data_IF_360244241681
#
_entry.id   IF_360244241681
#
_cell.length_a   1.000
_cell.length_b   1.000
_cell.length_c   1.000
_cell.angle_alpha   90.00
_cell.angle_beta   90.00
_cell.angle_gamma   90.00
#
_symmetry.space_group_name_H-M   'P 1'
#
loop_
_entity.id
_entity.type
_entity.pdbx_description
1 polymer ?
#
# COMPACT_ATOMS: atom_id res chain seq x y z
N UNK A 1 16.75 -10.70 18.74
CA UNK A 1 16.72 -11.71 19.33
C UNK A 1 15.23 -11.72 20.05
N UNK A 2 14.33 -10.79 19.85
CA UNK A 2 13.52 -11.23 20.05
C UNK A 2 11.42 -12.06 19.77
N UNK A 3 12.08 -12.86 18.61
CA UNK A 3 11.14 -13.58 17.90
C UNK A 3 11.03 -15.06 18.94
N UNK A 4 12.51 -15.69 19.09
CA UNK A 4 12.49 -16.91 19.82
C UNK A 4 12.01 -17.07 21.11
N UNK A 5 11.36 -15.98 22.30
CA UNK A 5 11.06 -16.05 23.68
C UNK A 5 9.49 -15.90 23.23
N UNK A 6 8.84 -15.08 21.67
CA UNK A 6 7.47 -14.83 21.32
C UNK A 6 6.83 -16.51 21.17
N UNK A 7 7.60 -17.18 20.54
CA UNK A 7 7.65 -18.29 19.61
C UNK A 7 7.68 -19.30 20.42
N UNK A 8 8.69 -19.19 21.54
CA UNK A 8 8.52 -20.68 23.03
C UNK A 8 7.58 -20.45 24.13
N UNK A 9 6.97 -19.26 24.17
CA UNK A 9 5.84 -19.26 25.08
C UNK A 9 4.27 -19.90 24.10
N UNK A 10 4.51 -19.90 22.98
CA UNK A 10 3.20 -19.98 22.09
C UNK A 10 3.40 -21.77 21.73
N UNK A 11 4.71 -21.85 21.46
CA UNK A 11 4.58 -23.77 21.64
C UNK A 11 4.71 -24.52 22.95
N UNK A 12 4.86 -23.48 24.19
CA UNK A 12 4.94 -24.56 25.19
C UNK A 12 3.06 -24.02 25.81
N UNK A 13 2.48 -23.31 25.46
CA UNK A 13 1.19 -23.43 25.31
C UNK A 13 0.22 -24.58 24.61
N UNK A 14 1.00 -24.72 22.93
CA UNK A 14 0.57 -25.99 22.43
C UNK A 14 0.63 -26.99 22.86
N UNK A 15 1.92 -27.30 23.28
CA UNK A 15 1.87 -28.43 24.51
C UNK A 15 1.59 -28.69 25.55
N UNK A 16 0.68 -27.38 26.36
CA UNK A 16 -0.04 -27.75 27.20
C UNK A 16 -1.44 -28.21 27.29
N UNK A 17 -1.58 -27.77 25.80
CA UNK A 17 -2.97 -28.12 25.12
C UNK A 17 -3.05 -29.17 24.48
N UNK A 18 -1.89 -30.35 23.47
CA UNK A 18 -2.32 -31.75 23.66
C UNK A 18 -2.72 -32.35 24.60
N UNK A 19 -2.67 -31.77 26.13
CA UNK A 19 -3.37 -32.67 27.00
C UNK A 19 -4.96 -32.48 27.57
N UNK A 20 -5.63 -33.40 27.64
CA UNK A 20 -6.59 -32.82 27.65
C UNK A 20 -7.12 -32.75 29.55
N UNK A 21 -6.11 -32.61 30.57
CA UNK A 21 -6.34 -32.36 31.73
C UNK A 21 -5.41 -31.49 32.11
N UNK A 22 -5.50 -31.35 33.13
CA UNK A 22 -4.11 -29.73 33.92
C UNK A 22 -3.40 -30.74 34.62
N UNK A 23 -3.72 -31.65 35.01
CA UNK A 23 -2.75 -32.72 35.90
C UNK A 23 -1.95 -33.72 35.22
N UNK A 24 -2.65 -34.08 33.60
CA UNK A 24 -1.48 -34.56 32.92
C UNK A 24 -0.59 -33.72 32.36
N UNK A 25 -0.83 -32.40 31.82
CA UNK A 25 -0.25 -31.55 31.21
C UNK A 25 0.80 -30.94 32.20
N UNK A 26 0.99 -31.39 33.59
CA UNK A 26 1.64 -31.01 34.20
C UNK A 26 3.05 -32.20 34.71
N UNK A 27 2.56 -33.09 34.49
CA UNK A 27 3.61 -34.26 34.01
C UNK A 27 4.73 -34.26 33.15
N UNK A 28 3.99 -33.59 32.05
CA UNK A 28 4.61 -33.50 30.64
C UNK A 28 5.38 -31.99 30.74
N UNK A 29 6.70 -31.99 31.04
CA UNK A 29 7.02 -30.84 30.99
C UNK A 29 7.54 -30.48 29.75
N UNK A 30 7.65 -29.28 29.06
CA UNK A 30 8.05 -28.72 27.66
C UNK A 30 9.81 -29.11 27.94
N UNK A 31 10.21 -29.64 26.53
CA UNK A 31 11.50 -29.85 26.38
C UNK A 31 12.50 -28.83 26.89
N UNK A 32 12.97 -29.02 27.65
CA UNK A 32 14.18 -27.95 27.76
C UNK A 32 13.86 -26.75 28.92
N UNK A 33 13.08 -26.96 30.04
CA UNK A 33 12.61 -26.30 31.16
C UNK A 33 12.42 -27.30 31.82
N UNK A 34 12.94 -26.52 33.24
CA UNK A 34 12.81 -27.32 34.80
C UNK A 34 10.85 -27.27 34.85
N UNK A 35 11.07 -28.69 35.60
CA UNK A 35 9.64 -29.18 35.75
C UNK A 35 8.70 -27.96 37.08
N UNK A 36 10.24 -27.54 37.92
CA UNK A 36 8.67 -25.99 38.86
C UNK A 36 8.60 -24.60 37.91
N UNK A 37 9.64 -24.54 37.05
CA UNK A 37 8.88 -23.33 35.49
C UNK A 37 7.70 -23.91 35.19
N UNK A 38 8.15 -24.90 34.45
CA UNK A 38 6.95 -25.65 34.38
C UNK A 38 5.53 -25.55 34.94
N UNK A 39 4.94 -25.82 36.42
CA UNK A 39 4.52 -26.18 37.06
C UNK A 39 4.18 -24.59 37.15
N UNK A 40 4.71 -23.75 36.99
CA UNK A 40 4.26 -22.59 37.44
C UNK A 40 3.75 -21.55 36.06
N UNK A 41 4.18 -22.28 34.90
CA UNK A 41 3.59 -21.52 34.06
C UNK A 41 2.24 -22.02 33.71
N UNK A 42 1.84 -23.14 33.70
CA UNK A 42 0.71 -24.41 34.06
C UNK A 42 -0.11 -23.18 34.84
N UNK A 43 -0.02 -23.29 36.03
CA UNK A 43 -0.52 -22.80 37.43
C UNK A 43 -0.99 -21.13 36.75
N UNK A 44 -0.31 -20.51 36.29
CA UNK A 44 0.03 -18.44 36.40
C UNK A 44 -0.24 -17.96 35.32
N UNK A 45 -0.44 -18.87 34.04
CA UNK A 45 -0.44 -18.17 32.83
C UNK A 45 -1.71 -18.96 31.66
N UNK A 46 -1.46 -20.49 31.97
CA UNK A 46 -2.78 -21.01 31.33
C UNK A 46 -3.50 -21.48 31.74
N UNK A 47 -3.45 -21.80 33.40
CA UNK A 47 -4.86 -21.90 34.45
C UNK A 47 -5.54 -20.65 34.85
N UNK A 48 -4.80 -19.88 34.61
CA UNK A 48 -5.52 -18.07 34.77
C UNK A 48 -7.03 -17.55 34.51
N UNK A 49 -7.73 -17.77 35.17
CA UNK A 49 -9.27 -17.21 34.63
C UNK A 49 -9.14 -15.91 33.91
N UNK A 50 -8.43 -15.20 34.21
CA UNK A 50 -8.37 -13.63 33.96
C UNK A 50 -7.79 -14.46 31.89
N UNK A 51 -6.89 -14.93 31.91
CA UNK A 51 -6.27 -15.31 30.70
C UNK A 51 -7.18 -16.59 29.95
N UNK A 52 -7.76 -17.10 30.46
CA UNK A 52 -8.63 -18.02 30.02
C UNK A 52 -9.71 -17.03 29.76
N UNK A 53 -10.23 -16.07 29.88
CA UNK A 53 -11.58 -15.10 29.82
C UNK A 53 -11.39 -14.38 28.22
N UNK A 54 -9.61 -13.98 28.53
CA UNK A 54 -9.12 -13.04 27.24
C UNK A 54 -9.07 -13.90 26.14
N UNK A 55 -8.50 -15.21 26.41
CA UNK A 55 -8.08 -15.96 25.02
C UNK A 55 -9.69 -16.50 24.33
N UNK A 56 -11.05 -17.11 25.04
CA UNK A 56 -11.92 -17.25 25.05
C UNK A 56 -12.28 -16.06 23.98
N UNK A 57 -12.54 -14.47 24.53
CA UNK A 57 -12.93 -13.62 24.15
C UNK A 57 -12.07 -13.38 22.86
N UNK A 58 -10.72 -12.88 22.60
CA UNK A 58 -10.19 -13.00 21.17
C UNK A 58 -10.29 -14.33 20.35
N UNK A 59 -10.50 -15.36 20.88
CA UNK A 59 -11.17 -16.37 19.57
C UNK A 59 -12.19 -15.91 19.38
N UNK A 60 -13.16 -15.78 19.80
CA UNK A 60 -14.54 -15.77 19.71
C UNK A 60 -14.47 -14.18 18.44
N UNK A 61 -13.81 -12.61 19.03
CA UNK A 61 -13.67 -11.95 18.24
C UNK A 61 -12.89 -12.40 16.72
N UNK A 62 -11.82 -13.03 17.12
CA UNK A 62 -11.27 -13.53 15.64
C UNK A 62 -11.86 -14.33 14.56
N UNK A 63 -12.80 -14.87 15.20
CA UNK A 63 -14.14 -16.11 14.33
C UNK A 63 -14.91 -14.88 13.72
N UNK A 64 -15.54 -13.63 14.17
CA UNK A 64 -16.13 -12.78 14.12
C UNK A 64 -16.10 -11.85 12.58
N UNK A 65 -14.05 -11.96 12.40
CA UNK A 65 -13.56 -10.81 11.84
C UNK A 65 -13.79 -11.53 9.93
N UNK A 66 -14.68 -10.96 8.98
CA UNK A 66 -14.70 -11.13 7.68
C UNK A 66 -13.33 -11.58 7.09
N UNK A 67 -12.57 -10.92 7.57
CA UNK A 67 -11.14 -10.83 6.62
C UNK A 67 -10.21 -10.76 7.54
N UNK A 68 -9.14 -12.05 7.18
CA UNK A 68 -7.83 -12.46 8.32
C UNK A 68 -6.46 -11.45 7.57
N UNK A 69 -6.45 -10.18 8.40
CA UNK A 69 -5.23 -9.80 8.95
C UNK A 69 -3.65 -10.45 8.46
N UNK A 70 -2.88 -10.04 7.42
CA UNK A 70 -1.11 -11.08 7.25
C UNK A 70 -0.57 -9.75 7.75
N UNK A 71 -0.39 -8.45 7.53
CA UNK A 71 0.17 -7.36 7.93
C UNK A 71 1.20 -7.93 9.57
N UNK A 72 1.00 -9.18 9.64
CA UNK A 72 1.48 -9.27 10.99
C UNK A 72 1.47 -8.11 12.24
N UNK A 73 2.43 -7.90 12.83
CA UNK A 73 2.46 -6.91 14.39
C UNK A 73 2.50 -5.57 13.76
N UNK A 74 2.62 -5.51 12.30
CA UNK A 74 2.81 -4.10 12.17
C UNK A 74 1.50 -3.07 12.04
N UNK A 75 1.72 -1.91 12.90
CA UNK A 75 0.22 -1.32 12.79
C UNK A 75 0.30 -0.47 11.35
N UNK A 76 -0.84 -0.35 10.69
CA UNK A 76 -1.17 0.36 9.82
C UNK A 76 -0.84 1.82 9.51
N UNK A 77 -0.48 2.62 10.64
CA UNK A 77 0.24 3.89 10.37
C UNK A 77 1.99 3.55 9.40
N UNK A 78 2.23 2.86 9.90
CA UNK A 78 4.13 2.03 9.22
C UNK A 78 3.94 1.64 7.81
N UNK A 79 2.63 1.56 7.57
CA UNK A 79 2.38 1.37 5.81
C UNK A 79 2.36 2.25 5.33
N UNK A 80 1.25 3.22 5.66
CA UNK A 80 1.22 4.79 5.46
C UNK A 80 2.73 5.21 5.18
N UNK A 81 3.46 5.41 6.24
CA UNK A 81 5.01 6.02 6.22
C UNK A 81 5.63 5.61 5.67
N UNK A 82 5.95 4.08 5.61
CA UNK A 82 7.30 3.64 5.27
C UNK A 82 6.52 3.25 3.49
N UNK A 83 5.81 2.89 3.17
CA UNK A 83 5.93 1.68 2.00
C UNK A 83 4.71 3.00 1.19
N UNK A 84 4.53 3.89 1.37
CA UNK A 84 3.86 4.98 0.66
C UNK A 84 2.46 4.27 -0.41
N UNK A 85 1.71 3.81 0.60
CA UNK A 85 0.15 3.45 0.07
C UNK A 85 -0.81 4.17 -0.19
N UNK A 86 -0.94 3.92 -1.51
CA UNK A 86 -1.90 5.24 -1.95
C UNK A 86 -3.53 5.48 -1.43
N UNK A 87 -4.02 5.01 -0.29
CA UNK A 87 -4.94 5.15 0.06
C UNK A 87 -5.21 3.74 0.79
N UNK A 88 -6.74 3.68 1.29
CA UNK A 88 -7.37 2.60 1.58
C UNK A 88 -7.52 0.99 0.82
N UNK A 89 -7.52 1.46 -0.50
CA UNK A 89 -7.35 -0.02 -1.22
C UNK A 89 -6.28 -0.86 -0.97
N UNK A 90 -5.54 -0.07 -1.19
CA UNK A 90 -3.83 -0.51 -1.41
C UNK A 90 -3.40 -0.45 0.17
N UNK A 91 -4.24 -0.02 0.73
CA UNK A 91 -3.29 -0.59 2.53
C UNK A 91 -4.05 -2.14 2.57
N UNK A 92 -5.69 -2.38 1.99
CA UNK A 92 -6.20 -3.63 2.48
C UNK A 92 -5.21 -4.64 1.56
N UNK A 93 -4.57 -3.96 0.20
CA UNK A 93 -4.55 -5.46 -0.38
C UNK A 93 -2.83 -5.65 0.11
N UNK A 94 -2.18 -4.89 0.48
CA UNK A 94 -1.17 -5.28 1.27
C UNK A 94 -0.82 -5.95 2.15
N UNK A 95 -2.06 -5.72 3.17
CA UNK A 95 -2.18 -6.28 4.79
C UNK A 95 -3.37 -7.43 4.97
N UNK A 96 -3.49 -8.09 3.49
CA UNK A 96 -4.86 -9.06 3.50
C UNK A 96 -4.61 -9.87 2.34
N UNK A 97 -3.71 -9.60 1.25
CA UNK A 97 -3.30 -10.46 0.49
C UNK A 97 -1.66 -11.16 0.67
N UNK A 98 -2.24 -12.74 0.26
CA UNK A 98 -0.96 -13.57 0.88
C UNK A 98 0.33 -13.77 -0.37
N UNK A 99 1.07 -13.36 -0.84
CA UNK A 99 2.02 -13.24 -1.80
C UNK A 99 1.91 -15.02 -2.04
N UNK A 100 2.57 -15.26 -1.00
CA UNK A 100 2.75 -16.69 -0.75
C UNK A 100 1.43 -17.46 -1.47
N UNK A 101 0.40 -17.15 -1.20
CA UNK A 101 -0.80 -18.23 -1.06
C UNK A 101 -1.53 -17.46 -2.45
N UNK A 102 -1.12 -16.24 -2.74
CA UNK A 102 -1.79 -15.82 -4.17
C UNK A 102 -2.96 -15.41 -3.95
N UNK A 103 -3.64 -15.46 -2.86
CA UNK A 103 -4.97 -14.78 -2.25
C UNK A 103 -5.81 -14.13 -1.07
N UNK A 104 -6.44 -13.68 -0.99
CA UNK A 104 -6.60 -12.57 0.13
C UNK A 104 -7.41 -14.16 1.27
N UNK A 105 -6.77 -13.94 2.35
CA UNK A 105 -7.03 -14.71 3.38
C UNK A 105 -8.31 -14.40 4.27
N UNK A 106 -8.91 -15.40 4.39
CA UNK A 106 -10.01 -15.15 5.26
C UNK A 106 -11.52 -15.05 4.08
N UNK A 107 -11.48 -15.26 2.47
CA UNK A 107 -12.85 -15.80 1.35
C UNK A 107 -12.41 -17.26 1.29
N UNK A 108 -12.90 -18.58 2.18
CA UNK A 108 -12.98 -19.42 1.76
C UNK A 108 -13.38 -19.62 0.00
N UNK A 109 -13.67 -18.00 -0.72
CA UNK A 109 -13.81 -18.12 -1.91
C UNK A 109 -13.39 -17.72 -2.89
N UNK A 110 -11.98 -17.43 -2.53
CA UNK A 110 -10.65 -16.77 -3.45
C UNK A 110 -10.81 -17.61 -4.46
N UNK A 111 -10.44 -17.30 -5.89
CA UNK A 111 -10.08 -17.74 -6.93
C UNK A 111 -8.70 -18.89 -6.33
N UNK A 112 -8.97 -20.50 -6.08
CA UNK A 112 -7.81 -21.18 -6.45
C UNK A 112 -7.05 -21.09 -7.15
N UNK A 113 -5.16 -20.68 -6.85
CA UNK A 113 -4.97 -20.66 -7.74
C UNK A 113 -4.58 -21.77 -8.30
N UNK A 114 -5.16 -21.73 -9.82
CA UNK A 114 -5.27 -23.22 -10.89
C UNK A 114 -3.84 -23.75 -10.77
N UNK A 115 -3.59 -24.97 -10.30
CA UNK A 115 -2.61 -25.76 -10.29
C UNK A 115 -1.65 -25.09 -11.71
N UNK A 116 -0.82 -24.76 -11.76
CA UNK A 116 0.09 -24.42 -13.14
C UNK A 116 0.37 -25.81 -13.72
N UNK A 117 -0.43 -27.02 -14.14
CA UNK A 117 -0.05 -27.87 -15.01
C UNK A 117 -1.10 -27.50 -16.01
N UNK A 118 -0.79 -26.56 -17.05
CA UNK A 118 -1.23 -26.84 -18.54
C UNK A 118 -2.18 -25.37 -18.52
N UNK A 119 -2.17 -24.37 -17.97
CA UNK A 119 -2.54 -23.02 -18.18
C UNK A 119 -2.13 -22.63 -19.47
N UNK A 120 -3.32 -22.69 -20.67
CA UNK A 120 -2.50 -21.40 -21.55
C UNK A 120 -2.36 -20.20 -21.58
N UNK A 121 -1.12 -19.63 -20.95
CA UNK A 121 -1.06 -18.27 -20.47
C UNK A 121 -0.97 -17.63 -22.13
N UNK A 122 -1.04 -18.02 -23.53
CA UNK A 122 -1.09 -17.00 -24.77
C UNK A 122 -1.83 -15.37 -24.45
N UNK A 123 -3.16 -15.77 -23.69
CA UNK A 123 -3.76 -15.06 -23.73
C UNK A 123 -3.49 -13.71 -23.03
N UNK A 124 -3.13 -14.21 -21.45
CA UNK A 124 -2.19 -13.15 -20.82
C UNK A 124 -1.15 -12.31 -21.41
N UNK A 125 -0.41 -13.21 -21.89
CA UNK A 125 1.02 -12.56 -22.73
C UNK A 125 0.75 -11.75 -23.58
N UNK A 126 -0.38 -12.11 -24.22
CA UNK A 126 -1.25 -10.70 -25.29
C UNK A 126 -1.28 -9.67 -24.35
N UNK A 127 -1.94 -9.71 -23.64
CA UNK A 127 -2.98 -8.69 -23.06
C UNK A 127 -1.72 -7.95 -22.60
N UNK A 128 -0.56 -8.35 -21.74
CA UNK A 128 0.92 -7.39 -21.19
C UNK A 128 1.46 -7.25 -22.31
N UNK A 129 1.21 -7.50 -23.52
CA UNK A 129 1.97 -6.92 -24.88
C UNK A 129 0.80 -5.52 -24.94
N UNK A 130 -0.04 -5.80 -25.16
CA UNK A 130 -1.18 -4.65 -25.59
C UNK A 130 -1.07 -3.61 -24.57
N UNK A 131 -0.89 -4.00 -23.27
CA UNK A 131 -0.86 -2.74 -21.88
C UNK A 131 0.72 -1.99 -22.07
N UNK A 132 1.21 -2.90 -22.58
CA UNK A 132 2.73 -2.10 -22.56
C UNK A 132 3.38 -1.51 -23.34
N UNK A 133 2.62 -1.71 -25.05
CA UNK A 133 2.42 -0.83 -25.77
C UNK A 133 1.62 0.34 -25.54
N UNK A 134 0.83 0.69 -25.16
CA UNK A 134 -0.22 1.60 -24.80
C UNK A 134 0.68 2.56 -23.92
N UNK A 135 1.29 2.20 -22.99
CA UNK A 135 2.33 2.51 -22.40
C UNK A 135 2.97 3.66 -22.66
N UNK A 136 3.63 3.02 -23.34
CA UNK A 136 4.86 3.80 -24.26
C UNK A 136 4.40 4.79 -25.12
N UNK A 137 3.46 4.46 -25.96
CA UNK A 137 2.31 5.64 -26.74
C UNK A 137 1.80 6.60 -25.87
N UNK A 138 1.85 6.58 -24.58
CA UNK A 138 1.45 7.79 -23.90
C UNK A 138 1.59 8.25 -23.35
N UNK A 139 3.25 7.86 -22.98
CA UNK A 139 4.57 8.34 -22.84
C UNK A 139 4.79 9.54 -23.69
N UNK A 140 5.13 8.39 -24.75
CA UNK A 140 5.75 9.53 -26.37
C UNK A 140 4.47 10.69 -26.33
N UNK A 141 3.41 9.87 -26.51
CA UNK A 141 2.53 12.14 -26.32
C UNK A 141 2.42 12.42 -25.32
N UNK A 142 2.84 12.24 -24.26
CA UNK A 142 3.00 13.34 -23.26
C UNK A 142 4.63 14.10 -23.16
N UNK A 143 5.71 13.90 -23.97
CA UNK A 143 6.70 14.05 -24.61
C UNK A 143 6.05 15.42 -25.57
N UNK A 144 5.80 14.67 -26.43
CA UNK A 144 5.06 15.60 -27.64
C UNK A 144 4.74 17.10 -27.43
N UNK A 145 3.71 16.72 -26.54
CA UNK A 145 2.60 17.65 -25.93
C UNK A 145 3.71 18.62 -25.15
N UNK A 146 4.23 18.44 -24.07
CA UNK A 146 5.87 18.81 -23.43
C UNK A 146 6.21 19.96 -24.63
N UNK A 147 6.81 19.45 -25.40
CA UNK A 147 7.52 20.23 -26.41
C UNK A 147 6.49 21.37 -27.47
N UNK A 148 5.46 21.08 -27.29
CA UNK A 148 4.18 21.62 -28.18
C UNK A 148 3.48 22.69 -27.45
N UNK A 149 3.66 22.50 -25.68
CA UNK A 149 3.34 23.76 -24.77
C UNK A 149 4.63 24.65 -25.02
N UNK A 150 5.99 24.36 -25.21
CA UNK A 150 7.33 25.46 -25.00
C UNK A 150 6.76 25.90 -26.35
N UNK A 151 6.98 25.44 -27.15
CA UNK A 151 6.97 26.27 -28.49
C UNK A 151 5.71 27.21 -28.52
N UNK A 152 4.53 27.17 -27.67
CA UNK A 152 3.33 27.78 -27.20
C UNK A 152 3.75 28.86 -26.49
N UNK A 153 4.32 28.92 -25.62
CA UNK A 153 5.30 29.52 -24.58
C UNK A 153 6.00 30.63 -25.29
N UNK A 154 6.89 30.26 -26.38
CA UNK A 154 7.82 30.70 -26.87
C UNK A 154 7.15 31.75 -28.14
N UNK A 155 6.16 31.38 -28.95
CA UNK A 155 5.47 31.97 -29.56
C UNK A 155 4.72 33.62 -29.01
N UNK A 156 3.93 32.83 -27.79
CA UNK A 156 3.28 34.53 -26.84
C UNK A 156 4.39 35.23 -26.41
N UNK A 157 5.48 34.97 -25.78
CA UNK A 157 6.73 35.57 -25.97
C UNK A 157 6.99 36.35 -26.71
N UNK A 158 6.89 35.99 -27.91
CA UNK A 158 7.58 36.77 -29.37
C UNK A 158 5.95 37.65 -29.92
N UNK A 159 4.90 37.13 -29.45
CA UNK A 159 4.25 38.04 -29.74
C UNK A 159 3.94 39.74 -28.80
N UNK A 160 3.92 39.06 -27.39
CA UNK A 160 3.98 40.13 -26.38
C UNK A 160 5.56 41.33 -26.46
N UNK A 161 6.41 41.05 -27.21
CA UNK A 161 7.67 41.35 -27.55
C UNK A 161 6.88 42.40 -28.97
N UNK A 162 6.47 42.19 -29.30
CA UNK A 162 5.88 42.58 -30.81
C UNK A 162 5.04 43.85 -30.35
N UNK A 163 3.92 43.24 -30.03
CA UNK A 163 2.98 44.10 -29.16
C UNK A 163 3.75 45.47 -28.24
N UNK A 164 4.93 45.05 -27.47
CA UNK A 164 5.98 46.44 -26.68
C UNK A 164 6.22 47.21 -28.24
N UNK A 165 7.13 47.04 -28.88
CA UNK A 165 7.58 48.00 -29.73
C UNK A 165 6.23 48.14 -30.66
N UNK A 166 5.38 47.89 -31.33
CA UNK A 166 4.21 48.39 -31.55
C UNK A 166 3.73 50.37 -30.74
N UNK A 167 3.48 49.68 -29.50
CA UNK A 167 3.15 50.56 -28.45
C UNK A 167 4.26 51.26 -28.14
N UNK A 168 5.75 51.56 -27.92
CA UNK A 168 6.57 52.14 -28.50
C UNK A 168 6.53 53.01 -29.63
N UNK A 169 6.20 52.41 -30.80
CA UNK A 169 6.22 52.93 -31.56
C UNK A 169 5.37 53.96 -32.24
N UNK A 170 3.78 53.66 -31.82
CA UNK A 170 2.78 54.39 -32.09
C UNK A 170 3.16 55.68 -30.84
N UNK A 171 3.70 55.55 -29.05
CA UNK A 171 3.78 56.36 -28.48
C UNK A 171 4.90 57.44 -28.94
N UNK A 172 6.16 57.01 -30.03
CA UNK A 172 6.86 58.20 -30.22
C UNK A 172 6.41 58.74 -31.84
N UNK A 173 5.44 58.38 -32.43
CA UNK A 173 5.14 59.10 -33.58
C UNK A 173 3.95 60.29 -32.97
N UNK A 174 3.22 59.83 -31.74
CA UNK A 174 2.24 60.80 -31.42
C UNK A 174 2.62 61.91 -30.70
N UNK A 175 4.12 62.22 -31.26
CA UNK A 175 5.13 63.11 -30.81
C UNK A 175 5.13 64.24 -31.73
N UNK A 176 4.91 64.15 -32.74
CA UNK A 176 5.48 64.21 -34.12
C UNK A 176 4.27 64.95 -34.97
N UNK A 177 2.87 64.82 -34.84
CA UNK A 177 1.66 65.16 -35.63
C UNK A 177 0.82 65.95 -34.59
N UNK A 178 1.41 66.99 -33.81
CA UNK A 178 0.90 68.60 -33.69
C UNK A 178 0.44 69.10 -34.99
N UNK A 179 -0.85 68.85 -35.42
CA UNK A 179 -1.49 69.90 -36.34
C UNK A 179 -1.30 70.96 -35.86
N UNK A 180 -0.58 72.18 -36.42
CA UNK A 180 -0.78 73.26 -36.20
C UNK A 180 -2.21 74.04 -36.85
N UNK A 181 -2.91 74.26 -36.34
CA UNK A 181 -4.05 74.73 -36.47
C UNK A 181 -3.49 76.59 -36.28
N UNK A 182 -2.97 77.00 -37.20
CA UNK A 182 -2.47 78.37 -37.84
C UNK A 182 -4.22 78.87 -37.91
N UNK A 183 -4.85 80.08 -37.05
CA UNK A 183 -5.93 80.58 -37.14
C UNK A 183 -5.23 81.84 -37.93
N UNK A 184 -5.93 82.15 -38.97
CA UNK A 184 -6.21 83.63 -39.27
C UNK A 184 -7.54 83.55 -40.50
N UNK A 185 -8.35 84.52 -40.10
CA UNK A 185 -9.14 85.73 -41.21
C UNK A 185 -10.59 84.58 -41.17
#
# INVERSE_FOLDING_TARGET
MGGRYRDMRHWMYDHYLDYPSFEEALKHSYPGICPNDWAWLCHNICNSASFQTQSTKNKANRAKLPYVHCGGSRPFVNYLEDDMVDGEIELFHVTHFSKTKGYFRGLGNGPRPTSNHGVDTSEADRLHGIISSQQSRLDSQDVELQEQKKTIDQLESRLSQFEGMMQQFFSSQGSAFRFTDSATQ
#
